data_IF_323438353480
#
_entry.id   IF_323438353480
#
_cell.length_a   1.000
_cell.length_b   1.000
_cell.length_c   1.000
_cell.angle_alpha   90.00
_cell.angle_beta   90.00
_cell.angle_gamma   90.00
#
_symmetry.space_group_name_H-M   'P 1'
#
loop_
_entity.id
_entity.type
_entity.pdbx_description
1 polymer ?
#
# COMPACT_ATOMS: atom_id res chain seq x y z
N UNK A 1 6.08 2.39 -14.23
CA UNK A 1 5.03 1.91 -12.84
C UNK A 1 5.80 0.71 -12.14
N UNK A 2 4.98 0.75 -10.33
CA UNK A 2 4.97 -0.71 -9.47
C UNK A 2 5.63 -1.66 -10.53
N UNK A 3 4.45 -2.01 -11.17
CA UNK A 3 4.49 -3.35 -11.54
C UNK A 3 5.90 -3.80 -12.36
N UNK A 4 6.30 -2.57 -12.99
CA UNK A 4 7.81 -3.01 -13.68
C UNK A 4 8.65 -3.16 -13.00
N UNK A 5 8.76 -2.02 -11.77
CA UNK A 5 9.78 -2.33 -10.55
C UNK A 5 9.99 -3.21 -10.28
N UNK A 6 8.99 -3.60 -9.94
CA UNK A 6 8.53 -5.40 -8.90
C UNK A 6 9.26 -6.45 -10.11
N UNK A 7 8.85 -6.66 -11.17
CA UNK A 7 9.36 -7.27 -11.94
C UNK A 7 10.91 -7.27 -12.22
N UNK A 8 11.12 -6.22 -12.82
CA UNK A 8 12.80 -5.81 -12.51
C UNK A 8 13.57 -6.32 -11.85
N UNK A 9 13.04 -5.82 -10.18
CA UNK A 9 14.08 -6.16 -8.78
C UNK A 9 13.76 -7.41 -8.86
N UNK A 10 13.10 -8.76 -9.13
CA UNK A 10 12.73 -9.28 -9.16
C UNK A 10 13.91 -10.47 -9.73
N UNK A 11 14.51 -11.98 -9.17
CA UNK A 11 15.15 -12.92 -9.44
C UNK A 11 14.52 -13.23 -10.68
N UNK A 12 15.46 -13.30 -11.66
CA UNK A 12 15.02 -13.69 -13.17
C UNK A 12 13.88 -15.23 -12.78
N UNK A 13 14.18 -16.28 -12.08
CA UNK A 13 13.40 -17.29 -11.98
C UNK A 13 12.23 -17.55 -10.88
N UNK A 14 12.29 -16.31 -10.61
CA UNK A 14 10.87 -15.44 -9.52
C UNK A 14 10.08 -14.94 -9.87
N UNK A 15 10.28 -14.11 -10.93
CA UNK A 15 9.38 -12.78 -11.79
C UNK A 15 7.76 -13.51 -11.46
N UNK A 16 7.14 -14.00 -12.16
CA UNK A 16 5.82 -14.95 -12.14
C UNK A 16 5.42 -14.43 -10.87
N UNK A 17 6.48 -15.60 -9.76
CA UNK A 17 5.59 -15.45 -8.69
C UNK A 17 5.52 -14.03 -7.97
N UNK A 18 6.83 -13.10 -8.33
CA UNK A 18 6.56 -11.93 -7.48
C UNK A 18 5.66 -11.03 -8.15
N UNK A 19 5.70 -11.05 -9.05
CA UNK A 19 3.85 -10.33 -10.16
C UNK A 19 2.87 -11.21 -9.20
N UNK A 20 2.63 -12.55 -9.14
CA UNK A 20 1.29 -12.94 -8.63
C UNK A 20 0.89 -12.33 -7.33
N UNK A 21 2.07 -12.32 -6.40
CA UNK A 21 2.09 -11.66 -4.75
C UNK A 21 1.74 -10.60 -4.77
N UNK A 22 2.29 -9.41 -6.00
CA UNK A 22 2.36 -7.76 -6.70
C UNK A 22 0.40 -8.03 -6.64
N UNK A 23 0.03 -8.76 -7.70
CA UNK A 23 -1.16 -8.77 -7.89
C UNK A 23 -2.23 -9.30 -6.73
N UNK A 24 -2.07 -10.36 -5.99
CA UNK A 24 -2.93 -10.84 -4.85
C UNK A 24 -2.90 -9.34 -3.66
N UNK A 25 -1.65 -8.88 -3.15
CA UNK A 25 -1.52 -7.91 -2.39
C UNK A 25 -2.62 -6.80 -2.93
N UNK A 26 -2.36 -6.19 -4.09
CA UNK A 26 -3.63 -5.44 -5.01
C UNK A 26 -4.94 -5.74 -4.70
N UNK A 27 -5.43 -6.76 -5.23
CA UNK A 27 -6.96 -7.47 -5.16
C UNK A 27 -7.34 -7.53 -3.67
N UNK A 28 -6.35 -7.79 -2.95
CA UNK A 28 -6.77 -8.14 -1.45
C UNK A 28 -6.85 -6.63 -0.37
N UNK A 29 -6.05 -5.65 -0.98
CA UNK A 29 -6.27 -4.21 -0.23
C UNK A 29 -7.75 -3.52 -1.59
N UNK A 30 -7.68 -4.20 -2.41
CA UNK A 30 -9.11 -3.16 -3.35
C UNK A 30 -10.30 -3.96 -2.48
N UNK A 31 -10.47 -5.52 -2.18
CA UNK A 31 -11.04 -5.85 -1.33
C UNK A 31 -11.82 -5.10 -0.07
N UNK A 32 -10.46 -5.38 0.48
CA UNK A 32 -10.65 -5.17 1.74
C UNK A 32 -10.97 -3.34 2.20
N UNK A 33 -10.30 -2.74 1.37
CA UNK A 33 -10.31 -1.13 1.74
C UNK A 33 -11.60 -0.76 1.74
N UNK A 34 -12.69 -0.78 1.00
CA UNK A 34 -14.11 -0.37 0.73
C UNK A 34 -15.20 -1.12 1.82
N UNK A 35 -14.85 -2.53 2.41
CA UNK A 35 -15.54 -2.92 2.89
C UNK A 35 -15.17 -2.41 4.67
N UNK A 36 -13.62 -2.04 4.61
CA UNK A 36 -13.51 -1.45 6.28
C UNK A 36 -14.10 0.17 5.99
N UNK A 37 -14.24 0.90 4.55
CA UNK A 37 -14.67 2.22 5.08
C UNK A 37 -16.00 2.19 4.86
N UNK A 38 -16.43 1.12 4.67
CA UNK A 38 -18.40 0.78 4.90
C UNK A 38 -18.70 0.40 6.24
N UNK A 39 -17.97 -0.35 6.81
CA UNK A 39 -17.72 -0.73 8.09
C UNK A 39 -17.77 0.92 8.97
N UNK A 40 -16.86 1.51 8.58
CA UNK A 40 -16.54 2.74 9.68
C UNK A 40 -17.85 3.93 9.32
N UNK A 41 -18.22 4.08 8.27
CA UNK A 41 -18.94 4.48 7.98
C UNK A 41 -20.46 3.97 8.80
N UNK A 42 -20.87 3.21 8.57
CA UNK A 42 -22.35 1.91 9.30
C UNK A 42 -22.17 2.81 10.99
N UNK A 43 -21.17 2.37 11.29
CA UNK A 43 -20.71 2.43 12.84
C UNK A 43 -20.44 3.75 13.33
N UNK A 44 -20.16 4.96 12.40
CA UNK A 44 -20.07 6.44 12.53
C UNK A 44 -21.73 7.20 12.56
N UNK A 45 -22.55 6.45 11.91
CA UNK A 45 -23.74 6.78 11.93
C UNK A 45 -24.11 7.33 10.41
N UNK A 46 -23.60 6.67 9.43
CA UNK A 46 -24.20 6.80 8.18
C UNK A 46 -23.13 7.98 7.53
N UNK A 47 -24.21 8.87 6.82
CA UNK A 47 -23.53 10.21 5.73
C UNK A 47 -23.20 11.16 6.88
N UNK A 48 -22.87 11.12 8.10
CA UNK A 48 -22.59 12.05 8.60
C UNK A 48 -20.73 12.76 8.89
N UNK A 49 -20.93 14.46 8.99
CA UNK A 49 -19.20 14.48 9.17
C UNK A 49 -18.36 13.89 9.38
N UNK A 50 -18.82 13.41 10.65
CA UNK A 50 -17.75 12.80 11.95
C UNK A 50 -17.58 11.35 11.38
N UNK A 51 -18.35 10.64 10.42
CA UNK A 51 -18.30 8.96 9.97
C UNK A 51 -17.43 9.08 8.90
N UNK A 52 -17.21 10.46 8.19
CA UNK A 52 -16.28 10.71 7.06
C UNK A 52 -15.21 10.89 7.46
N UNK A 53 -15.09 11.90 8.43
CA UNK A 53 -13.90 12.18 8.79
C UNK A 53 -13.30 10.86 9.64
N UNK A 54 -13.57 10.07 9.99
CA UNK A 54 -13.13 8.94 10.14
C UNK A 54 -12.44 8.13 9.42
N UNK A 55 -13.55 8.16 8.03
CA UNK A 55 -12.92 7.38 7.08
C UNK A 55 -12.20 7.99 5.83
N UNK A 56 -11.72 9.22 6.09
CA UNK A 56 -10.95 9.66 5.89
C UNK A 56 -9.05 9.57 6.69
N UNK A 57 -9.34 9.89 8.00
CA UNK A 57 -8.61 9.36 8.75
C UNK A 57 -8.37 8.36 8.96
N UNK A 58 -8.72 6.75 8.56
CA UNK A 58 -8.43 5.84 8.44
C UNK A 58 -7.43 5.77 7.42
N UNK A 59 -7.71 6.31 5.85
CA UNK A 59 -7.17 6.47 4.87
C UNK A 59 -5.71 6.62 5.11
N UNK A 60 -5.77 8.15 6.10
CA UNK A 60 -4.20 8.44 6.45
C UNK A 60 -3.48 7.68 7.39
N UNK A 61 -4.02 6.87 8.31
CA UNK A 61 -3.39 6.11 9.11
C UNK A 61 -2.72 4.98 8.41
N UNK A 62 -3.41 4.51 7.08
CA UNK A 62 -2.83 3.61 6.69
C UNK A 62 -1.95 3.85 5.26
N UNK A 63 -1.49 5.30 5.15
CA UNK A 63 -0.43 5.72 4.39
C UNK A 63 0.46 5.65 5.33
N UNK A 64 0.47 6.46 6.30
CA UNK A 64 1.59 6.60 7.56
C UNK A 64 2.01 5.27 7.58
N UNK A 65 1.33 4.31 7.49
CA UNK A 65 1.53 3.02 8.04
C UNK A 65 2.96 2.51 7.08
N UNK A 66 2.73 2.57 5.42
CA UNK A 66 2.97 2.32 4.77
C UNK A 66 4.44 3.34 3.90
N UNK A 67 4.43 4.68 4.57
CA UNK A 67 5.28 5.79 4.94
C UNK A 67 6.55 5.10 5.86
N UNK A 68 6.45 4.66 7.25
CA UNK A 68 6.87 4.22 8.14
C UNK A 68 7.35 2.62 7.67
N UNK A 69 6.55 1.54 7.03
CA UNK A 69 7.34 0.57 6.76
C UNK A 69 8.12 0.83 5.45
N UNK A 70 8.38 1.70 4.24
CA UNK A 70 9.01 1.89 3.42
C UNK A 70 10.49 3.00 4.33
N UNK A 71 10.31 3.73 5.07
CA UNK A 71 11.53 3.66 5.56
C UNK A 71 12.36 3.26 6.35
N UNK A 72 11.55 2.02 7.63
CA UNK A 72 12.26 1.12 8.11
C UNK A 72 12.73 -0.22 7.13
N UNK A 73 12.28 -0.67 5.95
CA UNK A 73 12.69 -1.52 5.04
C UNK A 73 13.65 -1.12 4.04
N UNK A 74 13.83 0.67 3.96
CA UNK A 74 14.44 0.51 2.64
C UNK A 74 16.28 -0.28 3.20
N UNK A 75 16.14 -0.69 2.26
CA UNK A 75 18.10 -0.92 1.76
C UNK A 75 19.01 0.21 1.98
N UNK A 76 19.88 0.50 2.40
CA UNK A 76 20.96 1.30 2.37
C UNK A 76 22.01 1.52 1.58
N UNK A 77 21.52 0.88 0.16
CA UNK A 77 22.49 0.56 -0.68
C UNK A 77 21.44 0.81 -2.23
N UNK A 78 20.50 1.73 -2.18
CA UNK A 78 19.55 1.69 -3.36
C UNK A 78 20.51 2.29 -4.35
N UNK A 79 20.47 2.08 -5.64
CA UNK A 79 21.34 2.09 -6.98
C UNK A 79 21.45 3.88 -7.43
N UNK A 80 20.47 4.30 -6.95
CA UNK A 80 19.94 5.58 -6.92
C UNK A 80 20.93 6.60 -6.19
N UNK A 81 21.20 6.11 -4.74
CA UNK A 81 22.52 6.97 -4.15
C UNK A 81 23.79 6.90 -4.42
N UNK A 82 24.22 6.31 -5.05
CA UNK A 82 25.45 6.34 -5.57
C UNK A 82 25.98 7.21 -6.84
N UNK A 83 24.55 7.85 -7.62
CA UNK A 83 24.57 8.52 -8.98
C UNK A 83 24.73 10.02 -8.00
N UNK A 84 24.90 10.21 -6.93
CA UNK A 84 24.66 11.72 -6.45
C UNK A 84 25.84 12.10 -5.92
N UNK A 85 27.00 11.52 -5.46
CA UNK A 85 28.34 11.80 -5.57
C UNK A 85 29.42 11.96 -6.70
#
# INVERSE_FOLDING_TARGET
>A
SLTAGAAGSADPRRRGATLAVHSMAGYAGGFVGPVVIGSILDLGGGMSPLSWGLAFLHIAVIGLIGRFAFVTLAPRDLVGDRAGR
#
